data_IF_067967199660
#
_entry.id   IF_067967199660
#
_cell.length_a   1.000
_cell.length_b   1.000
_cell.length_c   1.000
_cell.angle_alpha   90.00
_cell.angle_beta   90.00
_cell.angle_gamma   90.00
#
_symmetry.space_group_name_H-M   'P 1'
#
loop_
_entity.id
_entity.type
_entity.pdbx_description
1 polymer ?
#
# COMPACT_ATOMS: atom_id res chain seq x y z
N UNK A 1 18.05 0.61 -25.39
CA UNK A 1 17.01 -0.04 -24.90
C UNK A 1 17.93 -1.67 -24.63
N UNK A 2 18.03 -1.49 -23.49
CA UNK A 2 19.16 -3.04 -23.13
C UNK A 2 18.29 -3.81 -23.22
N UNK A 3 16.75 -4.22 -22.72
CA UNK A 3 16.13 -5.16 -23.01
C UNK A 3 14.94 -5.61 -23.96
N UNK A 4 14.90 -4.48 -25.22
CA UNK A 4 14.26 -4.60 -26.09
C UNK A 4 13.13 -3.88 -26.31
N UNK A 5 12.91 -3.00 -25.09
CA UNK A 5 11.87 -2.05 -24.65
C UNK A 5 12.15 -0.46 -25.53
N UNK A 6 11.15 -0.03 -26.05
CA UNK A 6 11.49 1.39 -26.38
C UNK A 6 9.93 2.12 -25.10
N UNK A 7 10.57 2.85 -24.24
CA UNK A 7 9.94 3.58 -23.50
C UNK A 7 9.52 4.97 -23.82
N UNK A 8 8.39 5.43 -23.87
CA UNK A 8 7.61 6.79 -23.87
C UNK A 8 7.55 7.31 -22.34
N UNK A 9 8.50 8.09 -21.71
CA UNK A 9 7.27 8.40 -20.39
C UNK A 9 7.08 9.93 -21.08
N UNK A 10 5.57 9.94 -20.02
CA UNK A 10 4.61 10.74 -19.44
C UNK A 10 4.60 11.39 -18.55
N UNK A 11 5.34 12.56 -18.18
CA UNK A 11 5.10 12.99 -16.89
C UNK A 11 3.80 13.73 -16.38
N UNK A 12 2.68 13.37 -16.06
CA UNK A 12 1.59 13.83 -15.32
C UNK A 12 2.03 14.53 -13.94
N UNK A 13 2.28 16.15 -14.07
CA UNK A 13 2.28 16.87 -13.23
C UNK A 13 0.92 16.38 -11.87
N UNK A 14 -0.29 16.67 -12.69
CA UNK A 14 -1.71 16.85 -12.12
C UNK A 14 -2.31 15.51 -11.39
N UNK A 15 -2.26 14.67 -10.22
CA UNK A 15 -2.46 13.88 -9.44
C UNK A 15 -4.11 13.45 -10.56
N UNK A 16 -4.89 14.12 -10.20
CA UNK A 16 -6.54 13.43 -11.08
C UNK A 16 -6.21 13.26 -12.71
N UNK A 17 -5.20 13.97 -12.96
CA UNK A 17 -4.90 13.53 -14.46
C UNK A 17 -4.17 12.15 -14.61
N UNK A 18 -3.23 11.60 -13.78
CA UNK A 18 -2.60 10.50 -13.90
C UNK A 18 -3.80 9.68 -13.27
N UNK A 19 -4.63 9.88 -11.92
CA UNK A 19 -5.61 9.03 -11.98
C UNK A 19 -6.49 8.01 -12.96
N UNK A 20 -7.38 9.15 -13.58
CA UNK A 20 -7.78 9.20 -15.07
C UNK A 20 -7.17 8.23 -16.08
N UNK A 21 -6.53 8.24 -16.36
CA UNK A 21 -5.14 7.69 -17.57
C UNK A 21 -5.16 6.01 -17.27
N UNK A 22 -4.45 6.14 -15.57
CA UNK A 22 -4.50 4.42 -15.42
C UNK A 22 -5.92 3.82 -15.09
N UNK A 23 -6.99 4.55 -14.76
CA UNK A 23 -8.48 4.24 -14.46
C UNK A 23 -8.92 3.69 -15.77
N UNK A 24 -8.75 4.94 -16.97
CA UNK A 24 -9.09 4.78 -18.03
C UNK A 24 -8.78 3.30 -19.00
N UNK A 25 -7.27 3.23 -18.71
CA UNK A 25 -6.81 1.65 -19.19
C UNK A 25 -5.78 2.18 -20.59
N UNK A 26 -5.74 3.19 -20.60
CA UNK A 26 -5.21 4.34 -21.99
C UNK A 26 -3.41 3.77 -21.55
N UNK A 27 -2.94 3.84 -20.41
CA UNK A 27 -1.49 3.79 -19.55
C UNK A 27 -1.23 2.35 -19.64
N UNK A 28 -0.22 1.95 -20.42
CA UNK A 28 0.57 0.56 -20.47
C UNK A 28 1.42 0.10 -19.10
N UNK A 29 2.12 1.19 -18.79
CA UNK A 29 2.54 1.65 -17.71
C UNK A 29 2.31 2.17 -16.62
N UNK A 30 2.52 2.40 -15.22
CA UNK A 30 2.60 3.31 -14.68
C UNK A 30 3.29 3.43 -13.09
N UNK A 31 3.61 4.73 -12.49
CA UNK A 31 4.15 4.90 -11.38
C UNK A 31 2.99 5.52 -10.68
N UNK A 32 2.92 5.02 -9.53
CA UNK A 32 2.04 5.16 -8.59
C UNK A 32 2.75 4.77 -7.42
N UNK A 33 1.89 5.26 -6.03
CA UNK A 33 1.78 5.40 -4.70
C UNK A 33 0.80 4.71 -3.93
N UNK A 34 0.42 3.73 -3.33
CA UNK A 34 -0.57 3.46 -2.50
C UNK A 34 -0.87 3.80 -0.94
N UNK A 35 -1.55 4.29 -0.62
CA UNK A 35 -1.25 4.02 0.84
C UNK A 35 -2.04 2.58 1.77
N UNK A 36 -1.29 2.06 2.79
CA UNK A 36 -1.89 1.02 3.27
C UNK A 36 -2.52 1.65 4.19
N UNK A 37 -3.59 0.39 4.38
CA UNK A 37 -4.95 0.59 5.42
C UNK A 37 -4.11 -0.56 6.85
N UNK A 38 -4.42 -0.25 8.39
CA UNK A 38 -4.15 -0.81 9.26
C UNK A 38 -4.51 -2.72 8.74
N UNK A 39 -5.73 -3.03 8.30
CA UNK A 39 -6.31 -4.38 8.12
C UNK A 39 -5.47 -4.50 6.40
N UNK A 40 -4.67 -5.70 6.41
CA UNK A 40 -3.79 -6.09 5.02
C UNK A 40 -5.03 -6.23 4.14
N UNK A 41 -6.18 -5.91 3.93
CA UNK A 41 -7.28 -6.07 2.68
C UNK A 41 -7.02 -5.76 1.77
N UNK A 42 -7.14 -6.89 0.75
CA UNK A 42 -6.46 -6.95 -0.79
C UNK A 42 -7.45 -6.94 -1.41
N UNK A 43 -8.67 -6.74 -1.25
CA UNK A 43 -9.33 -7.07 -1.98
C UNK A 43 -10.36 -5.64 -3.17
N UNK A 44 -10.05 -4.65 -2.78
CA UNK A 44 -10.38 -3.31 -3.23
C UNK A 44 -8.66 -3.04 -4.44
N UNK A 45 -8.00 -3.93 -4.42
CA UNK A 45 -6.48 -4.08 -5.67
C UNK A 45 -6.79 -4.84 -6.47
N UNK A 46 -6.79 -6.14 -6.04
CA UNK A 46 -6.29 -7.31 -6.36
C UNK A 46 -7.82 -8.40 -6.49
N UNK A 47 -8.79 -8.08 -5.97
CA UNK A 47 -9.91 -8.95 -6.23
C UNK A 47 -10.66 -8.62 -7.60
N UNK A 48 -11.00 -9.59 -8.64
CA UNK A 48 -11.82 -9.12 -9.80
C UNK A 48 -12.50 -7.92 -9.63
N UNK A 49 -13.52 -8.22 -8.93
CA UNK A 49 -14.72 -6.84 -8.57
C UNK A 49 -14.08 -5.81 -7.85
N UNK A 50 -12.99 -6.13 -7.39
CA UNK A 50 -12.10 -4.39 -6.51
C UNK A 50 -12.34 -3.04 -6.85
N UNK A 51 -12.47 -2.27 -6.37
CA UNK A 51 -13.15 -1.00 -7.30
C UNK A 51 -11.91 -0.57 -7.98
N UNK A 52 -10.53 -0.57 -7.15
CA UNK A 52 -9.33 -0.02 -7.78
C UNK A 52 -8.60 -1.14 -8.18
N UNK A 53 -8.89 -2.32 -9.14
CA UNK A 53 -8.34 -3.18 -9.52
C UNK A 53 -7.68 -2.45 -10.87
N UNK A 54 -7.00 -1.60 -11.15
CA UNK A 54 -6.87 -1.02 -12.53
C UNK A 54 -5.73 -2.02 -12.74
N UNK A 55 -5.20 -3.05 -12.26
CA UNK A 55 -4.31 -4.16 -12.92
C UNK A 55 -4.77 -5.34 -13.59
N UNK A 56 -6.51 -5.44 -13.79
CA UNK A 56 -7.13 -5.89 -14.41
C UNK A 56 -7.12 -7.42 -13.90
N UNK A 57 -6.47 -8.20 -12.92
CA UNK A 57 -6.36 -9.15 -12.47
C UNK A 57 -7.80 -9.75 -12.53
N UNK A 58 -8.04 -10.88 -13.03
CA UNK A 58 -8.98 -11.81 -12.97
C UNK A 58 -8.87 -13.50 -12.72
N UNK A 59 -8.55 -13.72 -11.38
CA UNK A 59 -8.40 -15.10 -10.91
C UNK A 59 -8.91 -15.54 -9.87
N UNK A 60 -9.95 -16.47 -10.50
CA UNK A 60 -10.71 -17.01 -9.34
C UNK A 60 -10.12 -17.77 -7.95
N UNK A 61 -9.24 -18.52 -7.96
CA UNK A 61 -8.53 -18.70 -6.73
C UNK A 61 -8.20 -17.35 -6.02
N UNK A 62 -7.24 -16.53 -6.35
CA UNK A 62 -7.27 -15.34 -5.54
C UNK A 62 -8.41 -14.73 -5.19
N UNK A 63 -9.59 -14.85 -5.97
CA UNK A 63 -10.85 -13.84 -5.19
C UNK A 63 -11.31 -14.82 -4.10
N UNK A 64 -10.94 -16.17 -3.87
CA UNK A 64 -11.46 -16.57 -3.20
C UNK A 64 -10.26 -16.34 -2.12
N UNK A 65 -9.58 -16.80 -1.93
CA UNK A 65 -8.39 -16.64 -0.92
C UNK A 65 -8.98 -14.99 -0.14
N UNK A 66 -8.90 -14.12 -1.00
CA UNK A 66 -9.05 -12.70 -0.41
C UNK A 66 -10.19 -12.80 0.30
N UNK A 67 -11.71 -13.45 -0.13
CA UNK A 67 -13.12 -13.68 0.21
C UNK A 67 -12.54 -14.15 1.95
N UNK A 68 -12.19 -15.19 1.62
CA UNK A 68 -12.00 -16.17 3.10
C UNK A 68 -11.20 -15.44 3.99
N UNK A 69 -10.41 -14.60 3.61
CA UNK A 69 -9.12 -13.83 4.82
C UNK A 69 -10.16 -12.50 5.50
N UNK A 70 -10.68 -12.29 4.64
CA UNK A 70 -12.17 -11.09 5.07
C UNK A 70 -12.77 -11.80 5.86
N UNK A 71 -13.48 -12.72 5.95
CA UNK A 71 -14.33 -13.52 6.43
C UNK A 71 -13.79 -14.43 7.70
N UNK A 72 -12.54 -14.25 8.46
CA UNK A 72 -11.48 -14.50 9.02
C UNK A 72 -11.39 -13.58 10.12
N UNK A 73 -11.69 -14.12 11.64
CA UNK A 73 -10.53 -13.06 12.49
C UNK A 73 -9.27 -14.18 13.15
N UNK A 74 -9.24 -15.41 12.53
CA UNK A 74 -8.16 -16.40 13.10
C UNK A 74 -6.59 -16.03 12.03
N UNK A 75 -5.91 -14.97 12.95
CA UNK A 75 -4.60 -14.21 12.30
C UNK A 75 -3.63 -15.10 11.60
N UNK A 76 -3.56 -16.62 11.81
CA UNK A 76 -3.06 -17.40 11.80
C UNK A 76 -3.60 -17.87 10.03
N UNK A 77 -4.54 -18.03 10.10
CA UNK A 77 -5.49 -18.73 8.99
C UNK A 77 -5.43 -17.11 7.86
N UNK A 78 -5.52 -15.97 7.96
CA UNK A 78 -5.69 -15.34 7.63
C UNK A 78 -4.43 -14.68 6.76
N UNK A 79 -3.17 -15.13 7.59
CA UNK A 79 -2.09 -14.81 7.45
C UNK A 79 -1.28 -16.09 5.85
N UNK A 80 -1.89 -17.16 6.33
CA UNK A 80 -1.45 -17.63 5.68
C UNK A 80 -2.21 -17.82 4.41
N UNK A 81 -3.25 -17.72 4.28
CA UNK A 81 -4.43 -17.22 2.95
C UNK A 81 -3.84 -15.73 2.23
N UNK A 82 -3.57 -15.12 3.07
CA UNK A 82 -3.03 -13.58 2.49
C UNK A 82 -1.35 -13.80 1.59
N UNK A 83 -0.48 -15.32 2.20
CA UNK A 83 0.69 -15.57 1.50
C UNK A 83 0.91 -15.99 0.13
N UNK A 84 -0.39 -16.75 0.29
CA UNK A 84 -0.80 -17.62 -1.16
C UNK A 84 -1.15 -16.83 -2.01
N UNK A 85 -2.09 -15.77 -1.76
CA UNK A 85 -2.31 -14.63 -2.72
C UNK A 85 -1.70 -14.03 -3.09
N UNK A 86 -0.42 -13.73 -2.19
CA UNK A 86 0.90 -13.12 -3.00
C UNK A 86 1.84 -13.02 -3.67
N UNK A 87 1.33 -14.40 -3.71
CA UNK A 87 2.16 -15.46 -4.44
C UNK A 87 1.82 -15.50 -5.94
N UNK A 88 0.41 -16.14 -6.25
CA UNK A 88 -0.40 -15.22 -7.19
C UNK A 88 -0.57 -14.16 -8.23
N UNK A 89 -0.53 -13.22 -6.80
CA UNK A 89 0.09 -11.92 -7.42
C UNK A 89 1.32 -11.43 -7.93
N UNK A 90 2.31 -11.92 -7.60
CA UNK A 90 3.27 -12.24 -7.71
C UNK A 90 3.61 -12.42 -9.47
N UNK A 91 3.02 -14.14 -9.61
CA UNK A 91 2.59 -14.37 -10.99
C UNK A 91 2.32 -13.79 -11.78
N UNK A 92 1.09 -13.52 -11.75
CA UNK A 92 0.56 -12.09 -12.83
C UNK A 92 1.84 -11.14 -13.10
N UNK A 93 2.57 -10.61 -12.33
CA UNK A 93 3.73 -9.64 -12.54
C UNK A 93 3.22 -8.22 -12.75
N UNK A 94 2.33 -7.69 -12.41
CA UNK A 94 1.25 -6.26 -12.08
C UNK A 94 1.79 -5.70 -11.63
N UNK A 95 2.95 -5.60 -10.53
CA UNK A 95 3.55 -4.56 -9.82
C UNK A 95 4.94 -4.85 -9.44
N UNK A 96 5.74 -4.45 -9.51
CA UNK A 96 7.16 -4.01 -8.69
C UNK A 96 7.43 -3.24 -7.90
N UNK A 97 7.55 -3.05 -6.34
CA UNK A 97 7.58 -2.24 -5.63
C UNK A 97 9.01 -1.43 -5.78
N UNK A 98 9.22 -0.65 -5.74
CA UNK A 98 9.84 0.37 -6.01
C UNK A 98 10.91 0.54 -4.45
N UNK A 99 10.09 1.32 -3.75
CA UNK A 99 10.08 1.85 -2.35
C UNK A 99 9.12 1.80 -1.48
N UNK A 100 9.23 2.10 -0.10
CA UNK A 100 7.95 2.36 0.59
C UNK A 100 8.42 3.86 1.61
N UNK A 101 8.03 4.73 1.31
CA UNK A 101 8.67 6.05 2.68
C UNK A 101 8.66 5.89 3.84
N UNK A 102 9.42 6.35 4.52
CA UNK A 102 9.36 6.02 6.03
C UNK A 102 8.87 7.72 6.01
N UNK A 103 7.97 7.49 7.63
CA UNK A 103 7.90 9.02 7.93
C UNK A 103 8.91 9.43 8.90
N UNK A 104 9.06 10.14 9.02
CA UNK A 104 10.17 11.20 10.04
C UNK A 104 9.56 12.31 10.69
N UNK A 105 9.92 12.47 11.54
CA UNK A 105 9.47 13.40 12.68
C UNK A 105 10.42 14.27 14.00
N UNK A 106 10.85 15.17 13.34
CA UNK A 106 11.48 16.39 14.08
C UNK A 106 10.97 17.00 15.39
N UNK A 107 11.80 17.17 16.56
CA UNK A 107 11.12 17.30 17.55
C UNK A 107 12.60 18.25 18.08
N UNK A 108 12.52 19.27 18.84
CA UNK A 108 13.75 19.84 19.45
C UNK A 108 14.23 19.41 21.15
N UNK A 109 15.13 18.36 20.77
CA UNK A 109 15.49 18.08 22.15
C UNK A 109 15.47 19.13 23.67
N UNK A 110 15.79 20.47 23.16
CA UNK A 110 15.63 21.42 24.41
C UNK A 110 14.46 21.40 24.66
N UNK A 111 13.12 21.41 24.28
CA UNK A 111 11.87 21.83 24.61
C UNK A 111 10.96 20.56 24.80
N UNK A 112 11.54 19.17 24.02
CA UNK A 112 10.17 18.39 24.08
C UNK A 112 10.76 17.39 24.68
N UNK A 113 10.92 16.99 25.65
CA UNK A 113 11.22 15.43 26.85
C UNK A 113 11.10 14.25 25.81
N UNK A 114 12.25 13.97 25.09
CA UNK A 114 12.58 12.94 23.84
C UNK A 114 12.05 11.24 24.54
N UNK A 115 12.19 10.99 26.04
CA UNK A 115 11.57 10.12 26.33
C UNK A 115 9.85 9.75 26.70
N UNK A 116 8.96 10.59 26.63
CA UNK A 116 8.04 10.81 26.64
C UNK A 116 7.20 10.53 25.11
N UNK A 117 7.92 10.50 24.17
CA UNK A 117 7.33 10.71 22.92
C UNK A 117 7.37 8.58 22.45
N UNK A 118 6.13 8.88 22.12
CA UNK A 118 5.83 6.94 21.31
C UNK A 118 6.94 6.25 20.81
N UNK A 119 6.90 4.99 21.51
CA UNK A 119 8.02 4.73 21.14
C UNK A 119 8.14 4.13 19.68
N UNK A 120 6.79 3.38 19.06
CA UNK A 120 6.70 2.27 18.11
C UNK A 120 5.97 3.40 17.28
N UNK A 121 6.37 4.06 16.38
CA UNK A 121 5.36 5.17 15.43
C UNK A 121 5.23 4.47 14.34
N UNK A 122 3.91 4.32 14.15
CA UNK A 122 3.60 3.58 12.92
C UNK A 122 2.69 4.81 11.89
N UNK A 123 2.61 4.57 10.32
CA UNK A 123 1.77 5.52 9.78
C UNK A 123 -0.07 5.55 10.40
N UNK A 124 -0.40 5.04 11.32
CA UNK A 124 -1.32 4.26 12.02
C UNK A 124 -1.26 4.91 13.00
N UNK A 125 -0.21 4.79 14.23
CA UNK A 125 0.02 5.14 15.06
C UNK A 125 1.12 6.22 15.86
N UNK A 126 1.13 7.35 16.31
CA UNK A 126 1.95 8.40 16.22
C UNK A 126 1.93 9.39 17.68
N UNK A 127 3.06 9.67 17.62
CA UNK A 127 2.93 11.32 19.09
C UNK A 127 1.69 11.87 18.42
N UNK A 128 0.79 11.86 17.60
CA UNK A 128 -0.21 12.72 18.13
C UNK A 128 -1.48 11.89 18.13
N UNK A 129 -1.50 10.56 18.19
CA UNK A 129 -2.55 9.46 19.04
C UNK A 129 -2.33 9.26 20.48
N UNK A 130 -1.37 9.89 21.12
CA UNK A 130 -0.83 10.26 22.45
C UNK A 130 0.00 11.33 22.93
N UNK A 131 -0.61 12.29 21.98
CA UNK A 131 -0.34 13.63 22.42
C UNK A 131 -0.47 14.19 24.14
N UNK A 132 -1.26 13.83 24.60
CA UNK A 132 -1.24 13.65 26.30
C UNK A 132 -0.22 13.38 27.13
N UNK A 133 0.17 12.40 26.32
CA UNK A 133 1.77 11.73 27.07
C UNK A 133 3.16 12.80 26.68
N UNK A 134 2.84 13.45 26.04
CA UNK A 134 3.97 14.84 25.38
C UNK A 134 4.24 15.47 26.80
N UNK A 135 5.41 15.53 27.00
CA UNK A 135 6.07 16.38 28.02
C UNK A 135 6.72 17.77 27.49
N UNK A 136 6.69 18.35 27.74
CA UNK A 136 8.17 19.79 28.06
C UNK A 136 8.81 19.51 28.92
N UNK A 137 10.59 20.14 28.16
CA UNK A 137 11.61 19.73 29.44
C UNK A 137 11.21 21.27 30.14
#
# INVERSE_FOLDING_TARGET
>A
AKIGFTLTVNDIAVASELYQTYQSGVAEMWVAAWGATPDPDMYQLYHSKGATNYYKINDSELDEMIVAARQSVDQTYRKSLYKAAMDIIMDWGVEVPVYQRSECYIFSSERINISTLTPDMTPYWSWRSEVEKLELN
#
